data_IF_063632029556
#
_entry.id   IF_063632029556
#
_cell.length_a   1.000
_cell.length_b   1.000
_cell.length_c   1.000
_cell.angle_alpha   90.00
_cell.angle_beta   90.00
_cell.angle_gamma   90.00
#
_symmetry.space_group_name_H-M   'P 1'
#
loop_
_entity.id
_entity.type
_entity.pdbx_description
1 polymer ?
#
# COMPACT_ATOMS: atom_id res chain seq x y z
N UNK A 1 -3.49 -12.32 7.46
CA UNK A 1 -3.06 -11.35 7.13
C UNK A 1 -1.52 -11.49 6.45
N UNK A 2 -0.95 -11.24 5.90
CA UNK A 2 0.44 -11.32 5.25
C UNK A 2 0.83 -10.10 4.91
N UNK A 3 2.33 -9.99 4.86
CA UNK A 3 3.27 -9.29 4.96
C UNK A 3 3.61 -8.98 3.69
N UNK A 4 3.53 -8.13 2.62
CA UNK A 4 4.57 -8.19 1.42
C UNK A 4 5.65 -6.99 0.93
N UNK A 5 6.59 -7.08 0.50
CA UNK A 5 7.40 -6.16 0.20
C UNK A 5 7.48 -5.08 -0.86
N UNK A 6 7.28 -4.18 -0.14
CA UNK A 6 7.04 -3.02 -1.21
C UNK A 6 8.09 -1.79 -0.88
N UNK A 7 8.85 -0.75 -1.47
CA UNK A 7 9.64 -0.41 -1.31
C UNK A 7 9.37 1.16 -1.39
N UNK A 8 9.32 2.41 -0.58
CA UNK A 8 8.99 3.92 -0.73
C UNK A 8 8.97 4.48 -2.12
N UNK A 9 9.40 4.04 -3.02
CA UNK A 9 9.77 4.23 -4.72
C UNK A 9 8.60 3.69 -5.34
N UNK A 10 8.35 2.48 -4.80
CA UNK A 10 7.11 1.61 -5.70
C UNK A 10 5.96 2.15 -5.14
N UNK A 11 5.39 3.16 -4.16
CA UNK A 11 4.21 3.18 -3.41
C UNK A 11 3.26 4.06 -4.44
N UNK A 12 3.88 4.72 -5.25
CA UNK A 12 2.85 6.01 -6.22
C UNK A 12 2.40 4.72 -7.04
N UNK A 13 3.74 3.86 -7.87
CA UNK A 13 3.24 3.18 -9.06
C UNK A 13 2.09 2.27 -8.69
N UNK A 14 2.32 1.92 -7.19
CA UNK A 14 1.41 0.82 -6.60
C UNK A 14 -0.20 0.90 -6.40
N UNK A 15 -0.07 2.57 -6.27
CA UNK A 15 -1.19 3.23 -6.09
C UNK A 15 -1.85 3.57 -7.35
N UNK A 16 -0.78 3.32 -8.47
CA UNK A 16 -2.14 3.20 -9.91
C UNK A 16 -2.44 2.24 -10.36
N UNK A 17 -1.71 0.96 -10.14
CA UNK A 17 -1.94 -0.05 -10.17
C UNK A 17 -3.15 -0.76 -9.75
N UNK A 18 -3.45 -0.15 -8.40
CA UNK A 18 -4.35 -0.81 -7.74
C UNK A 18 -5.81 -0.12 -8.44
N UNK A 19 -5.54 1.49 -8.93
CA UNK A 19 -6.44 1.95 -9.54
C UNK A 19 -6.73 1.35 -10.83
N UNK A 20 -5.91 0.93 -11.66
CA UNK A 20 -6.33 0.52 -13.16
C UNK A 20 -6.63 -1.37 -12.91
N UNK A 21 -6.62 -1.73 -11.82
CA UNK A 21 -7.37 -2.96 -11.61
C UNK A 21 -8.58 -2.59 -10.10
N UNK A 22 -9.19 -1.95 -10.48
CA UNK A 22 -10.42 -1.33 -10.16
C UNK A 22 -10.36 -2.02 -8.38
N UNK A 23 -9.27 -1.37 -7.85
CA UNK A 23 -9.51 -1.85 -6.16
C UNK A 23 -9.84 -0.39 -5.56
N UNK A 24 -11.01 -0.45 -5.18
CA UNK A 24 -11.98 0.62 -4.62
C UNK A 24 -10.88 1.23 -2.83
N UNK A 25 -10.59 2.47 -2.94
CA UNK A 25 -10.15 2.89 -1.47
C UNK A 25 -11.68 2.80 -0.60
N UNK A 26 -11.41 2.14 0.19
CA UNK A 26 -12.35 2.43 1.24
C UNK A 26 -11.75 3.41 2.45
N UNK A 27 -10.46 3.65 2.92
CA UNK A 27 -9.82 4.02 3.73
C UNK A 27 -8.78 4.56 3.29
N UNK A 28 -8.65 6.46 3.81
CA UNK A 28 -7.17 6.89 3.33
C UNK A 28 -7.30 8.00 4.58
N UNK A 29 -5.92 7.91 5.24
CA UNK A 29 -5.47 8.82 5.83
C UNK A 29 -4.12 9.43 5.75
N UNK A 30 -4.28 10.98 6.22
CA UNK A 30 -3.28 11.42 5.56
C UNK A 30 -2.48 12.17 6.50
N UNK A 31 -1.38 12.28 7.27
CA UNK A 31 -1.01 13.07 8.56
C UNK A 31 0.36 13.69 8.39
N UNK A 32 0.47 14.62 9.37
CA UNK A 32 2.40 15.10 9.32
C UNK A 32 2.16 14.60 10.88
N UNK A 33 2.76 14.28 11.60
CA UNK A 33 3.14 13.58 12.80
C UNK A 33 3.82 15.00 13.76
N UNK A 34 4.12 14.96 14.81
CA UNK A 34 5.03 15.90 15.55
C UNK A 34 6.66 16.13 15.21
N UNK A 35 6.90 15.24 14.58
CA UNK A 35 8.41 14.96 14.28
C UNK A 35 8.89 15.11 13.02
N UNK A 36 8.32 15.98 12.25
CA UNK A 36 8.88 16.48 11.09
C UNK A 36 8.33 15.14 9.80
N UNK A 37 7.59 14.07 10.42
CA UNK A 37 7.21 13.01 9.58
C UNK A 37 5.88 12.95 8.96
N UNK A 38 5.70 12.93 7.28
CA UNK A 38 4.62 12.81 6.47
C UNK A 38 4.63 11.23 6.37
N UNK A 39 3.07 11.02 6.61
CA UNK A 39 3.06 9.27 6.53
C UNK A 39 1.31 9.40 5.67
N UNK A 40 0.47 8.34 5.33
CA UNK A 40 -0.29 7.89 5.23
C UNK A 40 -0.45 6.43 5.20
N UNK A 41 -1.61 5.95 5.32
CA UNK A 41 -2.41 4.77 5.14
C UNK A 41 -3.68 4.80 4.32
N UNK A 42 -3.19 4.01 3.06
CA UNK A 42 -4.38 3.54 2.29
C UNK A 42 -4.96 2.26 2.57
N UNK A 43 -5.90 1.87 2.38
CA UNK A 43 -7.10 0.71 2.52
C UNK A 43 -7.53 0.56 1.84
N UNK A 44 -7.49 -0.41 0.58
CA UNK A 44 -8.38 -0.72 -0.82
C UNK A 44 -9.17 -2.03 -0.32
N UNK A 45 -10.57 -2.26 -0.69
CA UNK A 45 -11.34 -3.26 -0.45
C UNK A 45 -12.28 -3.72 -1.12
N UNK A 46 -12.11 -4.87 -1.94
CA UNK A 46 -12.63 -5.50 -2.95
C UNK A 46 -14.35 -6.12 -2.64
N UNK A 47 -14.08 -6.88 -1.21
CA UNK A 47 -15.16 -8.02 -1.14
C UNK A 47 -14.16 -7.72 0.91
N UNK A 48 -15.55 -8.10 1.37
CA UNK A 48 -15.12 -8.50 2.96
C UNK A 48 -13.61 -9.81 2.81
N UNK A 49 -13.72 -10.46 1.95
CA UNK A 49 -12.30 -11.20 1.96
C UNK A 49 -10.64 -10.66 1.46
N UNK A 50 -11.00 -9.54 1.07
CA UNK A 50 -9.94 -9.05 0.10
C UNK A 50 -9.85 -7.26 0.48
N UNK A 51 -8.72 -7.33 1.37
CA UNK A 51 -8.40 -5.98 1.48
C UNK A 51 -6.64 -6.26 1.57
N UNK A 52 -6.73 -4.82 0.96
CA UNK A 52 -5.03 -4.10 1.04
C UNK A 52 -4.27 -2.93 2.19
N UNK A 53 -3.89 -3.22 2.96
CA UNK A 53 -3.32 -1.93 3.38
C UNK A 53 -2.25 -1.29 3.11
N UNK A 54 -1.52 -0.33 2.65
CA UNK A 54 -0.49 0.54 2.27
C UNK A 54 -0.63 1.43 3.80
N UNK A 55 0.73 1.37 4.59
CA UNK A 55 1.42 2.08 5.38
C UNK A 55 2.70 3.03 4.51
N UNK A 56 3.29 3.89 4.71
CA UNK A 56 4.11 4.89 4.22
C UNK A 56 4.26 5.97 5.48
N UNK A 57 5.30 5.69 5.76
CA UNK A 57 5.72 7.00 6.29
C UNK A 57 7.60 7.65 5.78
N UNK A 58 7.68 8.61 5.76
CA UNK A 58 8.83 9.12 5.45
C UNK A 58 9.22 10.22 6.83
N UNK A 59 10.40 9.80 7.13
CA UNK A 59 10.90 10.49 9.03
C UNK A 59 12.22 11.49 8.00
N UNK A 60 12.44 12.81 8.13
CA UNK A 60 13.56 12.78 7.33
C UNK A 60 14.34 12.76 6.20
N UNK A 61 13.67 12.11 5.51
CA UNK A 61 14.35 11.44 4.36
C UNK A 61 14.96 9.72 4.44
N UNK A 62 13.84 9.28 5.90
CA UNK A 62 14.06 7.74 6.10
C UNK A 62 12.86 7.42 5.58
N UNK A 63 12.50 6.69 4.79
CA UNK A 63 11.25 6.15 4.21
C UNK A 63 10.94 4.62 4.39
N UNK A 64 10.03 4.43 4.72
CA UNK A 64 9.39 3.17 5.37
C UNK A 64 8.11 2.71 4.67
N UNK A 65 8.10 2.01 4.24
CA UNK A 65 6.71 1.58 3.20
C UNK A 65 6.20 0.07 3.82
N UNK A 66 5.12 -0.74 3.74
CA UNK A 66 4.48 -1.96 4.44
C UNK A 66 3.50 -1.75 3.43
N UNK A 67 3.65 -2.75 2.88
CA UNK A 67 1.85 -3.75 2.29
C UNK A 67 1.51 -4.61 3.23
N UNK A 68 0.22 -4.52 3.33
CA UNK A 68 -0.34 -5.76 4.30
C UNK A 68 -1.60 -6.13 3.51
N UNK A 69 -1.68 -8.10 3.33
CA UNK A 69 -2.87 -8.38 2.42
C UNK A 69 -3.65 -9.30 3.19
N UNK A 70 -4.69 -9.72 2.71
CA UNK A 70 -5.68 -10.62 3.21
C UNK A 70 -5.05 -11.81 2.14
N UNK A 71 -5.38 -13.02 2.46
CA UNK A 71 -4.92 -14.34 2.25
C UNK A 71 -5.28 -14.78 0.88
N UNK A 72 -6.70 -14.20 0.77
CA UNK A 72 -8.16 -13.56 -0.38
C UNK A 72 -6.90 -12.73 -1.71
N UNK A 73 -6.46 -11.65 -1.09
CA UNK A 73 -5.69 -10.69 -1.82
C UNK A 73 -4.38 -11.11 -2.72
N UNK A 74 -3.41 -12.10 -1.83
CA UNK A 74 -2.17 -12.07 -1.97
C UNK A 74 -1.87 -12.12 -2.95
N UNK A 75 -2.09 -13.17 -3.28
CA UNK A 75 -1.70 -13.95 -5.23
C UNK A 75 -1.72 -12.56 -6.11
N UNK A 76 -2.72 -11.96 -6.44
CA UNK A 76 -3.20 -10.80 -7.39
C UNK A 76 -2.46 -9.66 -7.00
N UNK A 77 -2.33 -9.38 -5.51
CA UNK A 77 -1.45 -8.75 -5.15
C UNK A 77 0.28 -8.55 -5.51
N UNK A 78 0.73 -9.86 -4.93
CA UNK A 78 2.14 -10.57 -5.41
C UNK A 78 1.98 -10.02 -7.34
N UNK A 79 1.46 -10.29 -7.97
CA UNK A 79 1.42 -10.06 -9.20
C UNK A 79 1.52 -8.52 -9.51
N UNK A 80 0.79 -8.04 -8.96
CA UNK A 80 0.62 -6.72 -9.27
C UNK A 80 2.14 -6.04 -9.07
N UNK A 81 2.57 -6.23 -7.53
CA UNK A 81 3.71 -5.78 -7.36
C UNK A 81 5.43 -6.36 -8.16
N UNK A 82 4.86 -7.52 -9.05
CA UNK A 82 6.07 -8.04 -9.64
C UNK A 82 6.23 -6.90 -10.80
N UNK A 83 4.86 -6.38 -11.50
CA UNK A 83 4.91 -6.02 -12.56
C UNK A 83 5.80 -4.79 -12.30
N UNK A 84 5.64 -4.24 -10.96
CA UNK A 84 6.99 -2.83 -10.82
C UNK A 84 8.44 -2.93 -10.32
N UNK A 85 8.63 -4.55 -10.26
CA UNK A 85 9.97 -4.90 -10.02
C UNK A 85 10.84 -5.31 -11.53
N UNK A 86 10.21 -5.05 -12.63
CA UNK A 86 10.47 -5.57 -13.95
C UNK A 86 10.50 -3.92 -14.77
#
# INVERSE_FOLDING_TARGET
MHFLAITGQQCDAFKQLMAENDWPITHQDVGQTELLAYGYVIVWQKSDAEKVVLNYADRQGEVQAQLEVTTAAKTEVQDLLSKLAA
#
